data_IF_200487730397
#
_entry.id   IF_200487730397
#
_cell.length_a   1.000
_cell.length_b   1.000
_cell.length_c   1.000
_cell.angle_alpha   90.00
_cell.angle_beta   90.00
_cell.angle_gamma   90.00
#
_symmetry.space_group_name_H-M   'P 1'
#
loop_
_entity.id
_entity.type
_entity.pdbx_description
1 polymer ?
#
# COMPACT_ATOMS: atom_id res chain seq x y z
N UNK A 1 -18.58 22.32 16.17
CA UNK A 1 -17.42 22.26 15.36
C UNK A 1 -16.05 21.72 15.63
N UNK A 2 -16.02 21.44 16.84
CA UNK A 2 -14.85 20.83 17.43
C UNK A 2 -14.34 19.12 16.87
N UNK A 3 -15.56 18.23 16.85
CA UNK A 3 -15.21 17.14 16.82
C UNK A 3 -14.30 17.28 14.94
N UNK A 4 -14.87 17.76 13.77
CA UNK A 4 -14.10 17.66 12.62
C UNK A 4 -13.09 18.32 12.76
N UNK A 5 -12.71 19.66 13.67
CA UNK A 5 -11.08 19.76 13.28
C UNK A 5 -10.00 19.43 14.31
N UNK A 6 -10.28 18.24 15.14
CA UNK A 6 -9.61 17.37 15.97
C UNK A 6 -9.38 16.03 15.18
N UNK A 7 -10.15 15.29 14.55
CA UNK A 7 -10.26 14.97 13.58
C UNK A 7 -8.98 14.74 12.59
N UNK A 8 -9.14 16.19 12.09
CA UNK A 8 -8.31 16.44 11.31
C UNK A 8 -6.98 16.45 11.67
N UNK A 9 -7.11 17.13 12.66
CA UNK A 9 -5.52 17.23 13.67
C UNK A 9 -5.01 15.55 13.87
N UNK A 10 -5.39 14.90 14.42
CA UNK A 10 -5.25 13.61 14.61
C UNK A 10 -5.02 12.37 12.88
N UNK A 11 -5.26 13.21 12.14
CA UNK A 11 -5.01 12.48 11.27
C UNK A 11 -3.70 12.79 10.40
N UNK A 12 -3.47 14.22 10.70
CA UNK A 12 -1.84 14.75 10.22
C UNK A 12 -1.28 14.44 11.19
N UNK A 13 -1.40 14.21 12.77
CA UNK A 13 -0.24 13.33 13.23
C UNK A 13 -0.05 12.10 13.31
N UNK A 14 -1.27 11.33 12.93
CA UNK A 14 -0.50 10.06 12.53
C UNK A 14 -0.03 9.85 10.93
N UNK A 15 -0.42 10.54 9.96
CA UNK A 15 0.78 10.98 8.76
C UNK A 15 2.15 10.99 9.48
N UNK A 16 2.50 12.19 10.35
CA UNK A 16 3.71 12.29 10.67
C UNK A 16 4.55 11.26 11.43
N UNK A 17 3.36 10.01 12.32
CA UNK A 17 4.13 9.11 12.43
C UNK A 17 4.62 7.77 11.53
N UNK A 18 4.25 7.97 10.15
CA UNK A 18 4.40 7.46 9.18
C UNK A 18 5.21 7.84 8.57
N UNK A 19 6.62 8.44 9.03
CA UNK A 19 8.06 8.66 8.54
C UNK A 19 9.48 7.16 8.65
N UNK A 20 9.87 7.05 7.82
CA UNK A 20 11.22 6.00 7.90
C UNK A 20 12.08 6.37 8.93
N UNK A 21 11.46 8.19 9.58
CA UNK A 21 12.82 8.23 10.84
C UNK A 21 12.12 8.34 12.00
N UNK A 22 10.72 8.29 12.20
CA UNK A 22 10.09 7.89 13.18
C UNK A 22 10.58 6.70 14.33
N UNK A 23 10.22 6.44 15.55
CA UNK A 23 10.84 5.49 16.08
C UNK A 23 9.84 4.26 15.45
N UNK A 24 10.84 3.05 15.27
CA UNK A 24 10.12 1.84 15.18
C UNK A 24 8.63 1.50 15.75
N UNK A 25 8.53 1.45 17.23
CA UNK A 25 7.69 0.77 17.40
C UNK A 25 6.32 1.56 17.82
N UNK A 26 6.66 2.90 17.75
CA UNK A 26 5.80 3.95 17.38
C UNK A 26 5.00 4.33 16.22
N UNK A 27 6.28 4.01 14.91
CA UNK A 27 5.61 3.46 13.32
C UNK A 27 4.72 2.61 13.36
N UNK A 28 5.04 1.36 14.09
CA UNK A 28 4.26 0.21 13.87
C UNK A 28 3.19 0.35 14.47
N UNK A 29 2.89 0.69 15.68
CA UNK A 29 1.51 1.30 16.37
C UNK A 29 0.89 2.21 15.29
N UNK A 30 1.15 2.86 15.10
CA UNK A 30 0.70 3.95 13.98
C UNK A 30 -0.16 3.20 12.61
N UNK A 31 0.84 2.14 12.12
CA UNK A 31 0.71 1.64 10.94
C UNK A 31 -0.72 0.35 11.49
N UNK A 32 0.04 -0.31 12.83
CA UNK A 32 -1.45 -1.31 12.99
C UNK A 32 -2.87 -0.70 12.88
N UNK A 33 -2.77 0.80 13.47
CA UNK A 33 -3.93 1.38 13.59
C UNK A 33 -4.70 1.51 12.01
N UNK A 34 -3.67 2.12 10.78
CA UNK A 34 -4.18 2.09 9.92
C UNK A 34 -4.44 0.95 8.55
N UNK A 35 -3.97 -0.10 9.45
CA UNK A 35 -4.04 -1.45 8.79
C UNK A 35 -5.53 -1.74 9.31
N UNK A 36 -6.30 -1.32 10.65
CA UNK A 36 -7.25 -1.32 10.94
C UNK A 36 -8.47 -0.63 10.51
N UNK A 37 -8.06 0.49 10.63
CA UNK A 37 -9.09 1.75 9.61
C UNK A 37 -9.12 1.65 7.87
N UNK A 38 -8.31 1.11 7.42
CA UNK A 38 -7.97 0.31 5.75
C UNK A 38 -9.19 -0.50 5.84
N UNK A 39 -9.12 -1.50 6.23
CA UNK A 39 -10.17 -2.79 6.41
C UNK A 39 -11.27 -2.40 6.00
N UNK A 40 -11.49 -1.00 6.17
CA UNK A 40 -13.70 -0.82 6.51
C UNK A 40 -13.83 -1.23 5.03
N UNK A 41 -15.32 -2.19 5.22
CA UNK A 41 -15.93 -1.94 3.50
C UNK A 41 -16.57 -0.93 2.77
N UNK A 42 -17.15 -0.04 3.80
CA UNK A 42 -17.59 1.04 3.82
C UNK A 42 -17.52 2.28 2.78
N UNK A 43 -16.24 1.94 1.97
CA UNK A 43 -15.81 3.15 1.07
C UNK A 43 -15.03 4.11 1.90
N UNK A 44 -15.25 4.15 3.38
CA UNK A 44 -14.42 5.01 3.89
C UNK A 44 -12.70 4.98 3.63
N UNK A 45 -12.15 3.45 3.57
CA UNK A 45 -10.62 3.30 3.20
C UNK A 45 -9.78 3.81 2.40
N UNK A 46 -10.74 4.02 1.13
CA UNK A 46 -10.37 4.75 -0.18
C UNK A 46 -10.33 6.23 0.12
N UNK A 47 -11.59 6.57 0.84
CA UNK A 47 -11.61 8.27 1.06
C UNK A 47 -10.40 8.41 1.47
N UNK A 48 -10.10 7.55 2.98
CA UNK A 48 -8.70 8.06 3.66
C UNK A 48 -7.34 7.95 3.01
N UNK A 49 -7.46 6.86 1.87
CA UNK A 49 -6.06 6.76 1.22
C UNK A 49 -6.17 8.07 0.40
N UNK A 50 -6.93 8.74 -0.32
CA UNK A 50 -7.08 9.48 -1.20
C UNK A 50 -6.98 11.27 -0.75
N UNK A 51 -7.80 11.14 0.54
CA UNK A 51 -7.61 12.62 1.29
C UNK A 51 -6.72 13.71 1.76
N UNK A 52 -6.98 14.49 1.78
CA UNK A 52 -5.94 15.39 1.71
C UNK A 52 -4.90 15.96 0.79
N UNK A 53 -5.35 15.46 -0.58
CA UNK A 53 -4.04 15.17 -1.87
C UNK A 53 -3.14 14.25 -1.49
N UNK A 54 -4.06 13.20 -1.49
CA UNK A 54 -3.36 12.00 -1.02
C UNK A 54 -2.28 11.50 0.31
N UNK A 55 -2.07 12.42 0.92
CA UNK A 55 -1.15 12.36 1.87
C UNK A 55 -0.95 11.04 2.80
N UNK A 56 -2.21 10.35 3.12
CA UNK A 56 -1.69 8.89 3.90
C UNK A 56 -1.26 8.02 2.74
N UNK A 57 -2.18 8.17 1.29
CA UNK A 57 -1.33 7.03 0.46
C UNK A 57 0.03 7.37 -0.04
N UNK A 58 0.76 8.78 -0.14
CA UNK A 58 1.74 8.43 -0.19
C UNK A 58 2.89 8.24 0.99
N UNK A 59 2.70 8.83 2.47
CA UNK A 59 2.86 8.08 3.59
C UNK A 59 3.45 6.75 3.51
N UNK A 60 2.44 5.81 3.18
CA UNK A 60 2.08 4.64 2.92
C UNK A 60 3.09 3.91 1.96
N UNK A 61 3.20 4.81 0.73
CA UNK A 61 3.84 4.17 -0.62
C UNK A 61 5.24 4.62 0.38
N UNK A 62 5.56 5.26 0.52
CA UNK A 62 6.99 5.99 0.57
C UNK A 62 8.13 5.20 1.91
N UNK A 63 7.26 4.50 2.76
CA UNK A 63 7.38 4.08 3.77
C UNK A 63 7.87 2.57 3.43
N UNK A 64 6.59 1.95 2.33
CA UNK A 64 7.36 0.42 2.25
C UNK A 64 8.51 0.66 0.97
N UNK A 65 8.35 1.93 0.51
CA UNK A 65 9.70 1.77 -0.58
C UNK A 65 10.60 1.93 0.43
N UNK A 66 11.37 2.84 1.53
CA UNK A 66 12.31 3.35 2.35
C UNK A 66 12.53 2.02 3.25
N UNK A 67 11.20 1.36 3.78
CA UNK A 67 12.01 0.34 4.76
C UNK A 67 11.35 -0.92 4.96
N UNK A 68 12.55 -2.04 4.43
CA UNK A 68 12.37 -3.17 4.58
C UNK A 68 11.45 -3.81 5.58
N UNK A 69 11.62 -3.34 6.39
CA UNK A 69 11.12 -3.74 8.19
C UNK A 69 9.33 -3.30 8.41
N UNK A 70 9.24 -2.62 7.50
CA UNK A 70 7.82 -2.38 7.52
C UNK A 70 7.18 -2.64 6.31
N UNK A 71 7.75 -3.32 5.20
CA UNK A 71 7.22 -3.65 4.30
C UNK A 71 5.93 -5.00 4.36
N UNK A 72 5.67 -6.00 5.07
CA UNK A 72 4.93 -6.30 5.30
C UNK A 72 3.14 -5.56 5.87
N UNK A 73 3.56 -4.64 6.94
CA UNK A 73 2.45 -3.77 7.22
C UNK A 73 2.13 -3.07 6.36
N UNK A 74 2.62 -2.80 5.33
CA UNK A 74 2.48 -1.68 4.45
C UNK A 74 1.96 -2.16 3.11
N UNK A 75 2.26 -3.20 3.00
CA UNK A 75 1.86 -4.14 1.94
C UNK A 75 0.58 -4.53 2.10
N UNK A 76 0.03 -5.10 3.37
CA UNK A 76 -1.25 -5.59 3.70
C UNK A 76 -2.41 -4.07 3.98
N UNK A 77 -1.66 -3.06 4.51
CA UNK A 77 -2.73 -1.78 4.22
C UNK A 77 -2.78 -1.38 2.88
N UNK A 78 -2.03 -1.30 2.13
CA UNK A 78 -2.53 -1.13 0.24
C UNK A 78 -3.51 -2.48 0.15
N UNK A 79 -3.07 -3.41 0.30
CA UNK A 79 -4.27 -4.44 0.10
C UNK A 79 -5.00 -3.73 0.47
N UNK A 80 -6.09 -3.59 1.37
CA UNK A 80 -6.75 -3.65 2.13
C UNK A 80 -7.34 -1.99 1.36
N UNK A 81 -6.76 -1.00 1.24
CA UNK A 81 -7.13 0.16 0.21
C UNK A 81 -7.33 0.07 -1.19
N UNK A 82 -6.55 -1.18 -1.92
CA UNK A 82 -6.67 -1.07 -3.46
C UNK A 82 -8.07 -2.38 -3.27
N UNK A 83 -8.35 -2.62 -1.97
CA UNK A 83 -9.24 -3.94 -2.32
C UNK A 83 -10.54 -3.41 -3.17
N UNK A 84 -11.22 -2.62 -3.34
CA UNK A 84 -12.28 -1.94 -4.21
C UNK A 84 -12.42 -0.69 -4.62
N UNK A 85 -11.01 -0.13 -4.69
CA UNK A 85 -10.99 1.19 -5.00
C UNK A 85 -9.77 1.27 -6.88
N UNK A 86 -10.75 1.19 -7.68
CA UNK A 86 -9.49 1.92 -8.64
C UNK A 86 -8.95 2.81 -8.57
N UNK A 87 -9.66 3.98 -8.20
CA UNK A 87 -8.63 5.09 -7.81
C UNK A 87 -7.44 5.17 -6.95
N UNK A 88 -7.66 4.35 -6.29
CA UNK A 88 -6.25 4.22 -5.07
C UNK A 88 -5.45 2.90 -5.87
N UNK A 89 -5.63 1.96 -6.69
CA UNK A 89 -4.93 0.89 -7.83
C UNK A 89 -4.32 1.76 -8.23
N UNK A 90 -4.62 2.79 -9.00
CA UNK A 90 -4.30 3.39 -10.21
C UNK A 90 -3.19 4.56 -9.87
N UNK A 91 -3.77 5.44 -8.60
CA UNK A 91 -2.39 5.92 -7.62
C UNK A 91 -1.13 5.02 -7.39
N UNK A 92 -1.40 3.46 -6.83
CA UNK A 92 -0.31 3.04 -6.80
C UNK A 92 0.72 2.25 -7.43
N UNK A 93 -0.19 2.40 -8.67
CA UNK A 93 0.84 2.01 -9.84
C UNK A 93 1.51 3.01 -10.56
N UNK A 94 1.06 4.33 -10.14
CA UNK A 94 1.30 5.38 -11.17
C UNK A 94 2.55 5.84 -10.48
N UNK A 95 2.09 5.82 -8.96
CA UNK A 95 2.77 6.98 -8.13
C UNK A 95 3.80 6.03 -7.42
N UNK A 96 4.07 4.98 -7.07
CA UNK A 96 4.73 4.17 -6.20
C UNK A 96 5.72 2.89 -7.01
N UNK A 97 6.85 2.66 -6.41
CA UNK A 97 7.05 1.15 -6.81
C UNK A 97 6.50 -0.07 -5.67
N UNK A 98 5.52 0.29 -5.38
CA UNK A 98 4.75 -0.72 -4.12
C UNK A 98 4.44 -1.91 -5.17
N UNK A 99 4.20 -2.19 -6.21
CA UNK A 99 3.48 -3.15 -7.05
C UNK A 99 4.84 -3.99 -7.54
N UNK A 100 6.32 -3.20 -7.92
CA UNK A 100 7.14 -3.47 -8.35
C UNK A 100 7.86 -4.67 -6.84
N UNK A 101 8.06 -3.96 -6.09
CA UNK A 101 8.26 -4.61 -4.74
C UNK A 101 7.38 -5.91 -4.00
N UNK A 102 5.85 -5.66 -4.55
CA UNK A 102 4.77 -6.76 -4.06
C UNK A 102 5.72 -7.83 -5.02
N UNK A 103 5.67 -7.89 -6.01
CA UNK A 103 6.34 -9.09 -7.37
C UNK A 103 8.03 -9.36 -6.72
N UNK A 104 8.96 -8.52 -6.53
CA UNK A 104 10.23 -9.06 -5.74
C UNK A 104 9.53 -9.88 -4.16
N UNK A 105 8.74 -9.85 -3.69
CA UNK A 105 8.17 -10.61 -2.60
C UNK A 105 7.89 -11.48 -2.69
N UNK A 106 7.10 -11.64 -3.89
CA UNK A 106 6.68 -12.99 -4.51
C UNK A 106 7.30 -14.21 -5.19
N UNK A 107 8.63 -13.13 -6.11
CA UNK A 107 9.93 -13.85 -6.62
C UNK A 107 10.67 -15.01 -6.14
N UNK A 108 10.64 -13.45 -4.54
CA UNK A 108 12.82 -14.29 -3.53
C UNK A 108 11.19 -14.99 -2.28
N UNK A 109 10.15 -15.53 -2.53
CA UNK A 109 9.76 -16.17 -1.55
C UNK A 109 9.36 -15.32 -0.17
N UNK A 110 9.60 -13.93 -0.13
CA UNK A 110 9.68 -13.29 0.86
C UNK A 110 8.48 -14.02 2.01
N UNK A 111 8.98 -13.68 3.50
CA UNK A 111 7.79 -14.37 4.44
C UNK A 111 6.78 -13.40 4.11
N UNK A 112 6.28 -12.20 3.23
CA UNK A 112 5.28 -11.50 3.49
C UNK A 112 4.69 -11.54 2.49
N UNK A 113 5.28 -12.38 1.14
CA UNK A 113 4.65 -12.73 -0.35
C UNK A 113 3.52 -12.88 -0.18
N UNK A 114 2.72 -13.24 0.85
CA UNK A 114 0.82 -13.21 0.56
C UNK A 114 0.85 -12.02 0.50
N UNK A 115 1.15 -10.84 1.06
CA UNK A 115 0.33 -9.53 1.20
C UNK A 115 0.99 -8.77 0.13
N UNK A 116 2.25 -9.71 -0.76
CA UNK A 116 2.11 -8.80 -2.05
C UNK A 116 1.66 -9.24 -3.35
N UNK A 117 1.06 -10.74 -3.41
CA UNK A 117 0.56 -11.58 -4.12
C UNK A 117 -1.00 -10.64 -4.14
N UNK A 118 -1.55 -10.38 -3.11
CA UNK A 118 -2.70 -10.24 -2.46
C UNK A 118 -3.26 -8.25 -3.42
N UNK A 119 -1.89 -7.54 -3.15
CA UNK A 119 -1.68 -6.88 -3.47
C UNK A 119 -1.77 -6.62 -5.22
N UNK A 120 -1.02 -7.19 -5.96
CA UNK A 120 -0.64 -7.69 -7.24
C UNK A 120 -1.95 -8.14 -8.02
N UNK A 121 -2.71 -9.06 -7.25
CA UNK A 121 -4.26 -9.62 -7.37
C UNK A 121 -5.07 -8.06 -7.54
N UNK A 122 -5.24 -7.88 -6.64
CA UNK A 122 -6.41 -6.05 -5.98
C UNK A 122 -5.76 -5.20 -7.72
N UNK A 123 -4.62 -5.25 -8.11
CA UNK A 123 -4.28 -3.75 -9.07
C UNK A 123 -4.75 -4.75 -10.28
N UNK A 124 -4.35 -6.33 -10.47
CA UNK A 124 -4.60 -6.68 -11.95
C UNK A 124 -6.23 -6.73 -12.14
N UNK A 125 -7.17 -6.54 -11.03
CA UNK A 125 -8.42 -6.90 -10.93
C UNK A 125 -8.95 -5.20 -11.22
N UNK A 126 -8.16 -4.23 -11.63
CA UNK A 126 -8.39 -2.95 -11.63
C UNK A 126 -8.13 -2.73 -13.35
N UNK A 127 -6.71 -2.96 -13.22
CA UNK A 127 -5.96 -2.73 -14.34
C UNK A 127 -5.06 -3.39 -14.71
N UNK A 128 -5.30 -4.37 -15.19
CA UNK A 128 -4.51 -5.60 -15.49
C UNK A 128 -3.42 -5.74 -16.47
N UNK A 129 -3.63 -4.88 -17.22
CA UNK A 129 -2.84 -4.56 -18.54
C UNK A 129 -1.83 -3.91 -17.92
N UNK A 130 -2.10 -2.55 -17.52
CA UNK A 130 -0.80 -1.56 -16.35
C UNK A 130 -0.09 -2.62 -15.92
N UNK A 131 -0.53 -3.60 -14.86
CA UNK A 131 0.23 -4.84 -14.01
C UNK A 131 1.30 -5.50 -14.50
N UNK A 132 0.28 -6.14 -15.62
CA UNK A 132 1.27 -6.83 -16.97
C UNK A 132 2.50 -5.53 -17.75
N UNK A 133 2.09 -5.10 -18.02
CA UNK A 133 3.47 -3.63 -18.73
C UNK A 133 4.39 -3.55 -17.59
N UNK A 134 3.90 -2.93 -16.32
CA UNK A 134 4.63 -2.97 -15.43
C UNK A 134 5.71 -3.65 -14.84
N UNK A 135 5.45 -5.43 -14.85
CA UNK A 135 5.69 -6.34 -14.67
C UNK A 135 6.60 -6.77 -15.89
N UNK A 136 6.43 -6.73 -17.00
CA UNK A 136 7.08 -7.39 -18.42
C UNK A 136 8.25 -6.19 -18.14
N UNK A 137 8.35 -4.94 -17.86
CA UNK A 137 9.36 -3.80 -17.94
C UNK A 137 10.36 -4.35 -16.86
N UNK A 138 9.87 -4.91 -15.74
CA UNK A 138 10.78 -5.04 -14.39
C UNK A 138 11.82 -6.46 -14.35
N UNK A 139 10.69 -7.28 -15.34
CA UNK A 139 11.24 -9.27 -15.94
C UNK A 139 10.52 -9.33 -16.73
N UNK A 140 11.31 -9.81 -17.74
CA UNK A 140 10.23 -9.91 -18.99
C UNK A 140 9.61 -11.58 -19.26
N UNK A 141 10.10 -12.10 -18.11
CA UNK A 141 9.22 -13.30 -17.94
C UNK A 141 8.42 -13.35 -16.50
N UNK A 142 7.71 -12.21 -15.93
CA UNK A 142 7.43 -12.12 -14.92
C UNK A 142 5.86 -12.89 -14.68
N UNK A 143 5.44 -13.24 -15.23
CA UNK A 143 4.15 -14.42 -14.89
C UNK A 143 4.55 -15.60 -14.93
N UNK A 144 5.52 -16.37 -15.89
CA UNK A 144 6.00 -17.30 -15.59
C UNK A 144 7.25 -17.39 -13.91
N UNK A 145 7.40 -16.33 -13.56
CA UNK A 145 8.42 -16.64 -12.60
C UNK A 145 7.23 -16.28 -11.17
N UNK A 146 6.40 -15.98 -10.94
CA UNK A 146 4.93 -15.92 -10.13
C UNK A 146 4.42 -17.40 -10.13
N UNK A 147 3.99 -17.72 -11.59
CA UNK A 147 3.13 -18.91 -11.44
C UNK A 147 4.47 -20.10 -11.62
N UNK A 148 5.31 -20.16 -11.83
CA UNK A 148 6.41 -21.28 -11.14
C UNK A 148 6.61 -22.11 -12.67
N UNK A 149 6.77 -21.73 -13.64
CA UNK A 149 6.68 -22.32 -14.89
C UNK A 149 7.44 -22.00 -15.92
#
# INVERSE_FOLDING_TARGET
MGESEDNGKAMTELIGFLTPTTRLDVRRAALDYVISVSGALDGSAGRLFLGNDCAMGKAICELCEATMSDRSHTLSALTNFSSGSAEVASYILTNSKCAQLAFDACRTRALYANFGARLLANLSRHFPDRVNELLVAHEAKALHVLVGE
#
